data_IF_727233941747
#
_entry.id   IF_727233941747
#
_cell.length_a   1.000
_cell.length_b   1.000
_cell.length_c   1.000
_cell.angle_alpha   90.00
_cell.angle_beta   90.00
_cell.angle_gamma   90.00
#
_symmetry.space_group_name_H-M   'P 1'
#
loop_
_entity.id
_entity.type
_entity.pdbx_description
1 polymer ?
#
# COMPACT_ATOMS: atom_id res chain seq x y z
N UNK A 1 4.81 -51.26 7.49
CA UNK A 1 5.24 -49.59 8.28
C UNK A 1 5.76 -48.59 7.04
N UNK A 2 6.61 -49.32 6.49
CA UNK A 2 7.26 -48.56 5.27
C UNK A 2 6.69 -47.89 3.96
N UNK A 3 5.90 -48.82 3.91
CA UNK A 3 4.59 -48.21 3.25
C UNK A 3 3.74 -47.12 2.91
N UNK A 4 3.50 -47.09 3.98
CA UNK A 4 2.70 -45.87 4.62
C UNK A 4 3.30 -44.49 5.25
N UNK A 5 4.57 -44.25 4.97
CA UNK A 5 5.44 -43.38 4.96
C UNK A 5 5.62 -42.88 3.64
N UNK A 6 5.83 -43.45 2.69
CA UNK A 6 6.10 -42.92 1.30
C UNK A 6 5.47 -42.41 1.01
N UNK A 7 3.72 -42.75 1.12
CA UNK A 7 2.33 -41.97 0.76
C UNK A 7 2.34 -40.85 1.19
N UNK A 8 2.87 -40.07 2.34
CA UNK A 8 2.59 -38.88 3.03
C UNK A 8 3.95 -38.17 2.88
N UNK A 9 5.10 -38.50 2.65
CA UNK A 9 5.88 -37.72 1.41
C UNK A 9 6.11 -37.32 0.30
N UNK A 10 5.14 -37.69 -0.25
CA UNK A 10 4.50 -37.62 -1.67
C UNK A 10 3.60 -36.50 -1.58
N UNK A 11 2.80 -36.38 -0.69
CA UNK A 11 1.65 -35.40 -0.68
C UNK A 11 2.19 -34.37 -0.41
N UNK A 12 3.22 -34.18 0.26
CA UNK A 12 4.08 -32.52 0.72
C UNK A 12 4.44 -31.54 -0.03
N UNK A 13 4.92 -32.24 -1.27
CA UNK A 13 5.59 -31.79 -2.81
C UNK A 13 4.70 -30.91 -3.86
N UNK A 14 3.21 -30.64 -3.24
CA UNK A 14 2.35 -30.09 -4.15
C UNK A 14 2.36 -28.69 -4.32
N UNK A 15 2.94 -28.21 -5.80
CA UNK A 15 3.22 -26.56 -5.59
C UNK A 15 2.06 -26.20 -5.79
N UNK A 16 1.93 -25.11 -4.39
CA UNK A 16 1.08 -24.44 -4.36
C UNK A 16 1.27 -22.98 -5.34
N UNK A 17 0.20 -23.38 -6.16
CA UNK A 17 -0.15 -22.51 -7.71
C UNK A 17 -0.89 -21.68 -7.21
N UNK A 18 -0.05 -20.64 -7.29
CA UNK A 18 -0.43 -18.94 -6.77
C UNK A 18 -0.94 -18.50 -7.81
N UNK A 19 -2.12 -18.29 -8.25
CA UNK A 19 -2.79 -17.84 -8.92
C UNK A 19 -3.29 -16.39 -8.79
N UNK A 20 -1.72 -15.92 -9.92
CA UNK A 20 -1.94 -14.33 -10.01
C UNK A 20 -3.13 -13.79 -10.45
N UNK A 21 -4.14 -13.10 -10.22
CA UNK A 21 -5.28 -12.76 -10.70
C UNK A 21 -5.05 -11.65 -12.42
N UNK A 22 -5.02 -11.96 -13.16
CA UNK A 22 -4.76 -11.56 -14.33
C UNK A 22 -5.59 -10.32 -14.65
N UNK A 23 -5.16 -8.66 -14.28
CA UNK A 23 -6.12 -7.80 -14.13
C UNK A 23 -6.18 -7.22 -15.71
N UNK A 24 -7.62 -6.87 -16.37
CA UNK A 24 -7.75 -6.81 -17.31
C UNK A 24 -7.99 -4.54 -17.78
N UNK A 25 -6.74 -4.52 -18.45
CA UNK A 25 -7.04 -2.79 -18.70
C UNK A 25 -8.76 -3.04 -19.53
N UNK A 26 -9.41 -1.67 -19.01
CA UNK A 26 -10.57 -1.54 -19.61
C UNK A 26 -11.84 -1.71 -18.49
N UNK A 27 -11.27 -2.91 -18.29
CA UNK A 27 -12.22 -3.87 -17.23
C UNK A 27 -12.04 -3.41 -15.88
N UNK A 28 -11.00 -3.95 -15.42
CA UNK A 28 -10.55 -4.09 -14.23
C UNK A 28 -9.53 -2.92 -13.68
N UNK A 29 -9.49 -2.05 -14.88
CA UNK A 29 -8.67 -0.43 -14.54
C UNK A 29 -8.63 0.11 -16.07
N UNK A 30 -7.81 1.33 -15.69
CA UNK A 30 -7.64 1.99 -17.13
C UNK A 30 -6.29 2.86 -16.92
N UNK A 31 -5.31 2.70 -17.73
CA UNK A 31 -4.33 3.48 -18.04
C UNK A 31 -4.81 5.23 -18.19
N UNK A 32 -4.33 6.30 -17.26
CA UNK A 32 -4.46 7.72 -17.14
C UNK A 32 -3.76 8.12 -18.37
N UNK A 33 -4.28 8.65 -18.99
CA UNK A 33 -3.58 9.74 -20.50
C UNK A 33 -2.38 10.32 -20.36
N UNK A 34 -2.25 11.06 -19.07
CA UNK A 34 -1.00 11.23 -18.40
C UNK A 34 -0.97 10.49 -16.89
N UNK A 35 0.06 10.19 -16.88
CA UNK A 35 0.60 9.50 -15.77
C UNK A 35 0.89 10.68 -14.64
N UNK A 36 0.94 10.62 -13.57
CA UNK A 36 1.44 11.16 -11.90
C UNK A 36 3.24 10.45 -12.51
N UNK A 37 4.40 11.23 -13.00
CA UNK A 37 5.97 10.80 -12.83
C UNK A 37 5.87 10.38 -10.93
N UNK A 38 6.32 9.11 -10.91
CA UNK A 38 7.10 8.49 -9.86
C UNK A 38 7.80 9.82 -9.40
N UNK A 39 7.45 10.41 -8.21
CA UNK A 39 8.63 11.25 -7.88
C UNK A 39 9.87 10.65 -7.23
N UNK A 40 9.40 9.77 -6.50
CA UNK A 40 10.68 8.53 -5.69
C UNK A 40 11.59 7.61 -6.66
N UNK A 41 11.34 7.71 -7.91
CA UNK A 41 12.12 7.46 -9.20
C UNK A 41 12.42 5.93 -9.14
N UNK A 42 13.52 5.40 -8.71
CA UNK A 42 13.76 3.73 -8.77
C UNK A 42 12.92 3.24 -7.51
N UNK A 43 12.30 4.21 -6.76
CA UNK A 43 11.96 3.91 -5.01
C UNK A 43 10.39 3.30 -5.65
N UNK A 44 9.40 2.77 -4.37
CA UNK A 44 7.69 2.69 -4.73
C UNK A 44 7.51 3.51 -3.42
N UNK A 45 6.87 4.74 -4.12
CA UNK A 45 6.11 5.61 -3.38
C UNK A 45 4.70 5.25 -2.75
N UNK A 46 4.32 5.12 -1.36
CA UNK A 46 3.34 5.03 -1.01
C UNK A 46 2.80 6.15 -0.15
N UNK A 47 2.25 6.91 -0.88
CA UNK A 47 1.54 8.05 -0.50
C UNK A 47 0.11 8.19 0.16
N UNK A 48 -0.18 8.33 1.56
CA UNK A 48 -1.11 8.66 2.40
C UNK A 48 -2.15 10.19 2.00
N UNK A 49 -3.25 10.37 1.29
CA UNK A 49 -3.77 11.38 1.45
C UNK A 49 -4.48 11.82 2.50
N UNK A 50 -4.06 12.39 3.70
CA UNK A 50 -5.31 12.54 4.87
C UNK A 50 -5.65 13.96 5.31
N UNK A 51 -6.96 13.70 6.18
CA UNK A 51 -7.19 14.65 6.74
C UNK A 51 -6.82 14.96 8.50
N UNK A 52 -6.59 15.66 9.28
CA UNK A 52 -6.23 16.10 10.39
C UNK A 52 -7.92 15.30 11.22
N UNK A 53 -9.19 16.01 11.01
CA UNK A 53 -10.26 15.77 11.23
C UNK A 53 -11.11 14.35 10.83
N UNK A 54 -10.48 13.60 10.31
CA UNK A 54 -10.58 11.95 9.49
C UNK A 54 -10.70 11.08 10.61
N UNK A 55 -11.92 10.74 11.23
CA UNK A 55 -11.79 9.46 11.72
C UNK A 55 -11.48 8.04 11.44
N UNK A 56 -11.42 8.09 10.60
CA UNK A 56 -10.87 7.01 9.67
C UNK A 56 -9.73 7.19 9.40
N UNK A 57 -9.06 8.36 9.06
CA UNK A 57 -7.43 8.39 8.65
C UNK A 57 -6.79 8.02 10.41
N UNK A 58 -7.39 8.56 11.82
CA UNK A 58 -6.94 8.56 13.03
C UNK A 58 -7.06 6.74 13.16
N UNK A 59 -8.09 5.94 12.75
CA UNK A 59 -8.40 4.62 13.24
C UNK A 59 -6.96 3.71 12.20
N UNK A 60 -6.87 3.88 10.76
CA UNK A 60 -5.82 3.41 10.22
C UNK A 60 -4.20 4.06 10.57
N UNK A 61 -4.07 4.66 11.15
CA UNK A 61 -2.33 5.50 11.73
C UNK A 61 -1.65 4.63 12.13
N UNK A 62 -2.26 3.73 13.42
CA UNK A 62 -1.55 2.33 13.89
C UNK A 62 -1.22 1.82 13.32
N UNK A 63 -2.12 1.47 11.86
CA UNK A 63 -1.47 -0.24 11.24
C UNK A 63 -0.27 0.76 10.09
N UNK A 64 -0.62 1.86 9.88
CA UNK A 64 0.59 2.88 9.30
C UNK A 64 2.09 2.89 10.06
N UNK A 65 2.02 3.04 11.36
CA UNK A 65 2.90 2.92 12.32
C UNK A 65 3.62 2.03 12.38
N UNK A 66 2.76 0.55 12.46
CA UNK A 66 2.61 -0.71 12.57
C UNK A 66 4.02 -0.71 11.26
N UNK A 67 3.23 -0.82 10.21
CA UNK A 67 3.24 -1.52 8.74
C UNK A 67 5.01 -0.36 8.17
N UNK A 68 5.22 1.17 9.17
CA UNK A 68 6.40 1.51 8.84
C UNK A 68 7.64 0.94 9.32
N UNK A 69 7.52 -0.04 10.41
CA UNK A 69 8.79 -0.72 10.95
C UNK A 69 9.34 -1.76 9.97
N UNK A 70 8.21 -2.21 9.45
CA UNK A 70 8.56 -3.71 8.77
C UNK A 70 8.51 -3.50 6.75
N UNK A 71 8.37 -2.30 6.73
CA UNK A 71 7.97 -2.10 5.12
C UNK A 71 9.34 -2.05 4.56
N UNK A 72 9.45 -2.41 2.90
CA UNK A 72 10.53 -2.77 2.35
C UNK A 72 11.35 -1.52 1.90
N UNK A 73 12.91 -1.96 1.94
CA UNK A 73 13.75 -0.90 1.83
C UNK A 73 13.36 -0.09 0.52
N UNK A 74 12.89 -0.54 -0.38
CA UNK A 74 12.90 0.47 -1.65
C UNK A 74 11.12 0.77 -1.77
N UNK A 75 11.04 0.83 -0.47
CA UNK A 75 9.37 1.76 -0.34
C UNK A 75 10.01 2.93 0.44
N UNK A 76 9.42 4.13 -0.29
CA UNK A 76 9.44 5.38 0.53
C UNK A 76 7.47 5.54 0.82
N UNK A 77 7.46 6.22 2.12
CA UNK A 77 6.22 6.24 2.59
C UNK A 77 5.70 8.28 2.91
N UNK A 78 4.85 8.87 2.14
CA UNK A 78 5.02 10.51 2.43
C UNK A 78 3.46 10.32 2.59
N UNK A 79 3.18 11.39 3.46
CA UNK A 79 2.08 11.76 4.06
C UNK A 79 1.74 12.97 3.31
N UNK A 80 0.56 13.60 2.95
CA UNK A 80 -0.08 14.40 2.17
C UNK A 80 -1.00 15.09 2.52
N UNK A 81 -1.29 16.25 2.88
CA UNK A 81 -2.69 16.63 3.85
C UNK A 81 -3.45 16.87 2.33
N UNK A 82 -4.65 16.43 3.10
CA UNK A 82 -6.03 17.07 1.37
C UNK A 82 -6.26 18.40 2.12
N UNK A 83 -6.07 19.39 1.11
CA UNK A 83 -6.88 20.62 1.05
C UNK A 83 -8.39 21.07 -0.06
N UNK A 84 -9.20 20.18 0.88
CA UNK A 84 -10.64 20.03 -0.13
C UNK A 84 -11.68 21.07 -0.04
N UNK A 85 -11.27 21.94 0.99
CA UNK A 85 -12.40 23.34 1.53
C UNK A 85 -11.74 24.13 2.58
N UNK A 86 -11.85 25.35 2.57
CA UNK A 86 -10.77 25.92 3.60
C UNK A 86 -10.60 25.62 5.27
N UNK A 87 -11.02 24.71 6.04
CA UNK A 87 -10.80 24.25 6.74
C UNK A 87 -10.17 23.31 6.69
N UNK A 88 -9.94 22.44 5.99
CA UNK A 88 -8.76 21.45 5.06
C UNK A 88 -7.30 22.11 5.00
N UNK A 89 -7.79 23.12 4.13
CA UNK A 89 -6.37 24.00 4.03
C UNK A 89 -5.93 24.67 4.47
N UNK A 90 -6.48 25.08 5.95
CA UNK A 90 -5.95 25.63 7.13
C UNK A 90 -4.81 24.62 7.85
N UNK A 91 -5.62 23.34 8.03
CA UNK A 91 -5.07 21.90 8.52
C UNK A 91 -3.79 22.00 7.64
N UNK A 92 -3.92 22.22 6.18
CA UNK A 92 -2.50 21.39 5.37
C UNK A 92 -1.68 22.85 5.73
N UNK A 93 -1.66 23.80 5.87
CA UNK A 93 -0.79 24.84 6.09
C UNK A 93 -0.44 24.92 7.35
N UNK A 94 -0.80 24.38 8.29
CA UNK A 94 -0.13 23.90 9.96
C UNK A 94 0.74 23.20 9.87
N UNK A 95 0.15 21.50 9.02
CA UNK A 95 1.51 20.65 8.87
C UNK A 95 2.77 21.12 7.78
N UNK A 96 2.98 22.04 7.10
CA UNK A 96 4.15 22.51 5.90
C UNK A 96 4.30 23.65 6.73
N UNK A 97 4.14 23.84 8.20
CA UNK A 97 4.92 25.14 8.77
C UNK A 97 5.71 24.41 9.84
N UNK A 98 5.55 23.21 10.42
CA UNK A 98 6.43 22.57 11.21
C UNK A 98 6.95 21.44 10.44
N UNK A 99 7.22 21.31 9.52
CA UNK A 99 7.96 20.26 8.30
C UNK A 99 9.31 20.71 8.51
#
# INVERSE_FOLDING_TARGET
MLKTLTAIAMLALMPVVSFAANFVEGKDYKILANPTLNPAGKQIEVREFFWYGCPHCFRLDPHIEAWLKTKPADVVFVRTPAALNPVWEGNARGYYAVE
#
